data_IF_081523081522
#
_entry.id   IF_081523081522
#
_cell.length_a   1.000
_cell.length_b   1.000
_cell.length_c   1.000
_cell.angle_alpha   90.00
_cell.angle_beta   90.00
_cell.angle_gamma   90.00
#
_symmetry.space_group_name_H-M   'P 1'
#
loop_
_entity.id
_entity.type
_entity.pdbx_description
1 polymer ?
#
# COMPACT_ATOMS: atom_id res chain seq x y z
N UNK A 1 10.34 -10.45 10.39
CA UNK A 1 9.85 -9.98 9.64
C UNK A 1 8.68 -9.46 9.20
N UNK A 2 7.35 -9.62 10.37
CA UNK A 2 6.30 -9.28 10.22
C UNK A 2 5.72 -8.08 10.41
N UNK A 3 6.87 -7.22 11.34
CA UNK A 3 7.01 -6.05 11.78
C UNK A 3 6.53 -4.78 10.42
N UNK A 4 7.20 -5.14 9.36
CA UNK A 4 7.34 -4.22 7.97
C UNK A 4 5.69 -4.12 7.34
N UNK A 5 5.19 -5.38 7.19
CA UNK A 5 3.92 -5.27 6.57
C UNK A 5 2.89 -4.97 7.41
N UNK A 6 3.28 -5.01 8.48
CA UNK A 6 2.00 -4.51 9.86
C UNK A 6 2.33 -3.07 9.81
N UNK A 7 3.31 -2.63 9.67
CA UNK A 7 3.43 -0.94 9.72
C UNK A 7 2.97 -0.44 8.36
N UNK A 8 2.70 -1.30 7.27
CA UNK A 8 2.46 -0.91 6.11
C UNK A 8 0.93 -1.19 6.37
N UNK A 9 0.29 -2.31 6.38
CA UNK A 9 -1.19 -2.14 6.95
C UNK A 9 -1.39 -0.70 7.94
N UNK A 10 -1.14 -0.77 8.78
CA UNK A 10 -1.32 0.16 9.66
C UNK A 10 -1.34 1.77 9.15
N UNK A 11 -0.12 1.70 8.46
CA UNK A 11 -0.02 3.35 7.33
C UNK A 11 -1.05 3.09 6.21
N UNK A 12 -1.47 2.43 5.45
CA UNK A 12 -2.49 2.75 5.16
C UNK A 12 -3.55 3.17 5.67
N UNK A 13 -4.32 2.20 6.86
CA UNK A 13 -5.21 2.48 7.00
C UNK A 13 -5.78 3.52 7.86
N UNK A 14 -4.25 4.18 8.19
CA UNK A 14 -4.32 4.99 9.20
C UNK A 14 -4.59 6.80 8.11
N UNK A 15 -4.21 6.13 6.45
CA UNK A 15 -3.93 7.43 5.86
C UNK A 15 -2.06 7.77 5.83
N UNK A 16 -1.70 7.38 6.62
CA UNK A 16 -0.30 7.96 6.62
C UNK A 16 0.76 7.78 5.43
N UNK A 17 0.14 6.28 4.76
CA UNK A 17 1.07 5.80 3.30
C UNK A 17 0.17 5.07 2.59
N UNK A 18 0.35 6.77 1.76
CA UNK A 18 -0.27 6.61 0.23
C UNK A 18 -0.29 6.17 -0.68
N UNK A 19 1.13 6.33 -0.90
CA UNK A 19 1.83 6.15 -2.33
C UNK A 19 2.82 4.89 -1.89
N UNK A 20 3.21 3.87 -3.29
CA UNK A 20 4.34 2.96 -2.96
C UNK A 20 5.62 3.22 -2.23
N UNK A 21 6.09 4.82 -2.82
CA UNK A 21 7.11 5.57 -2.56
C UNK A 21 7.53 5.64 -1.32
N UNK A 22 6.20 6.14 -0.76
CA UNK A 22 6.61 6.62 0.77
C UNK A 22 6.24 4.98 2.11
N UNK A 23 5.63 4.38 1.39
CA UNK A 23 5.78 2.68 1.54
C UNK A 23 7.12 2.23 2.21
N UNK A 24 7.76 2.74 0.53
CA UNK A 24 9.38 2.07 0.70
C UNK A 24 10.19 2.95 1.54
N UNK A 25 10.36 3.85 2.04
CA UNK A 25 10.49 4.71 2.46
C UNK A 25 10.57 4.31 4.21
N UNK A 26 9.55 4.30 4.61
CA UNK A 26 8.49 3.68 6.19
C UNK A 26 9.36 2.48 6.41
N UNK A 27 8.71 1.49 5.19
CA UNK A 27 9.01 0.05 5.65
C UNK A 27 10.29 -0.80 5.37
N UNK A 28 11.09 0.01 4.07
CA UNK A 28 12.03 -0.32 3.70
C UNK A 28 11.96 -1.63 2.78
N UNK A 29 10.75 -2.06 2.32
CA UNK A 29 10.80 -3.00 1.68
C UNK A 29 10.47 -2.42 -0.23
N UNK A 30 10.95 -3.49 -0.72
CA UNK A 30 10.57 -3.10 -2.23
C UNK A 30 9.60 -3.03 -3.09
N UNK A 31 9.26 -2.11 -3.87
CA UNK A 31 8.08 -1.61 -4.53
C UNK A 31 7.37 -3.25 -4.91
N UNK A 32 7.65 -4.33 -5.53
CA UNK A 32 7.18 -5.72 -5.54
C UNK A 32 6.12 -5.88 -4.33
N UNK A 33 6.95 -5.94 -3.12
CA UNK A 33 6.49 -6.90 -2.05
C UNK A 33 5.54 -5.74 -1.08
N UNK A 34 5.06 -4.36 -1.71
CA UNK A 34 4.92 -3.38 -1.21
C UNK A 34 3.06 -4.02 -2.10
N UNK A 35 3.41 -3.69 -3.53
CA UNK A 35 2.39 -3.74 -4.36
C UNK A 35 1.60 -5.41 -4.28
N UNK A 36 2.67 -6.41 -3.88
CA UNK A 36 1.86 -7.78 -3.61
C UNK A 36 0.96 -8.03 -2.48
N UNK A 37 1.57 -7.30 -1.61
CA UNK A 37 0.96 -7.48 -0.22
C UNK A 37 -0.61 -6.26 -0.46
N UNK A 38 -0.62 -5.20 -0.80
CA UNK A 38 -1.49 -4.74 -0.67
C UNK A 38 -2.56 -5.58 -1.88
N UNK A 39 -2.69 -5.73 -3.35
CA UNK A 39 -2.84 -6.78 -4.18
C UNK A 39 -3.87 -8.15 -3.15
N UNK A 40 -3.15 -8.60 -2.51
CA UNK A 40 -3.27 -9.62 -1.82
C UNK A 40 -4.61 -9.21 -0.69
N UNK A 41 -4.76 -7.83 0.09
CA UNK A 41 -5.55 -7.23 0.87
C UNK A 41 -6.61 -6.51 -0.07
N UNK A 42 -7.64 -6.85 -0.47
CA UNK A 42 -8.73 -5.61 -0.89
C UNK A 42 -8.70 -4.73 -0.15
N UNK A 43 -8.87 -4.58 1.20
CA UNK A 43 -9.31 -3.14 1.61
C UNK A 43 -8.18 -1.94 1.78
N UNK A 44 -7.10 -2.62 1.30
CA UNK A 44 -5.94 -1.97 1.46
C UNK A 44 -5.87 -1.00 0.25
N UNK A 45 -5.65 0.33 -0.44
CA UNK A 45 -5.40 0.66 -1.68
C UNK A 45 -4.20 1.57 -1.39
N UNK A 46 -3.41 1.40 -2.28
CA UNK A 46 -2.12 2.53 -2.69
C UNK A 46 -1.57 3.07 -3.48
N UNK A 47 -1.21 4.15 -3.65
CA UNK A 47 -0.86 4.91 -5.62
C UNK A 47 0.51 4.71 -5.61
N UNK A 48 0.68 4.00 -7.09
CA UNK A 48 2.03 3.29 -7.87
C UNK A 48 2.00 4.28 -7.85
N UNK A 49 3.25 5.25 -7.68
CA UNK A 49 3.91 6.11 -8.21
C UNK A 49 4.44 6.11 -9.69
N UNK A 50 5.42 5.46 -9.57
CA UNK A 50 6.07 4.71 -11.05
C UNK A 50 5.03 4.42 -12.13
N UNK A 51 3.64 3.85 -11.84
CA UNK A 51 2.35 3.78 -12.57
C UNK A 51 1.52 4.64 -13.28
N UNK A 52 1.24 5.36 -12.03
CA UNK A 52 0.38 6.48 -12.09
C UNK A 52 -0.92 5.83 -11.45
N UNK A 53 -1.51 5.10 -11.30
CA UNK A 53 -1.81 4.05 -11.07
C UNK A 53 -2.44 3.50 -9.38
N UNK A 54 -4.13 3.80 -9.38
CA UNK A 54 -4.58 3.15 -7.61
C UNK A 54 -4.40 1.61 -8.10
N UNK A 55 -3.52 0.81 -7.19
CA UNK A 55 -3.56 -0.49 -6.67
C UNK A 55 -5.01 -0.91 -5.74
N UNK A 56 -6.31 -1.36 -5.91
CA UNK A 56 -7.32 -1.77 -5.25
C UNK A 56 -7.82 -0.56 -5.11
N UNK A 57 -8.02 0.39 -6.41
CA UNK A 57 -8.64 1.55 -6.39
C UNK A 57 -10.10 1.32 -5.69
N UNK A 58 -10.72 0.55 -6.03
CA UNK A 58 -12.19 -0.24 -5.76
C UNK A 58 -12.03 -0.75 -4.34
N UNK A 59 -11.32 -0.69 -3.49
CA UNK A 59 -11.24 -0.82 -1.87
C UNK A 59 -12.08 0.34 -1.47
N UNK A 60 -12.41 1.62 -1.69
CA UNK A 60 -13.62 2.21 -1.32
C UNK A 60 -14.69 2.46 -2.46
N UNK A 61 -15.57 1.38 -1.40
CA UNK A 61 -16.91 1.26 -1.68
C UNK A 61 -17.77 2.54 -1.76
N UNK A 62 -18.73 2.43 -3.26
CA UNK A 62 -19.67 3.08 -3.33
C UNK A 62 -19.65 3.68 -4.81
N UNK A 63 -20.35 2.56 -5.80
CA UNK A 63 -21.57 3.25 -7.15
C UNK A 63 -22.36 4.31 -5.70
#
# INVERSE_FOLDING_TARGET
>A
MENQFELLRDGILKMQITTVKKAQLVTGLSPDKIINFVRNDPSLRIFDNENGCWINESAAGHC
#
